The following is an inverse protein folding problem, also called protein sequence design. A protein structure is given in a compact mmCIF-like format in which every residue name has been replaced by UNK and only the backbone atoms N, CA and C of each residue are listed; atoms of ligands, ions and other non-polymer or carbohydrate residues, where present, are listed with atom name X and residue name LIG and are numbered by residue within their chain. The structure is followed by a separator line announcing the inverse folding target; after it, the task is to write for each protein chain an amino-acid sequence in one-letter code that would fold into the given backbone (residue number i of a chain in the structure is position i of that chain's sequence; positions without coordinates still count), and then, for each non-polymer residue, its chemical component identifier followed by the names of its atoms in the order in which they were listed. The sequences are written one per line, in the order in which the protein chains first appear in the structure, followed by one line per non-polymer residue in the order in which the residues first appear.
data_IF_954234045282
#
_entry.id   IF_954234045282
#
_cell.length_a   1.000
_cell.length_b   1.000
_cell.length_c   1.000
_cell.angle_alpha   90.00
_cell.angle_beta   90.00
_cell.angle_gamma   90.00
#
_symmetry.space_group_name_H-M   'P 1'
#
loop_
_entity.id
_entity.type
_entity.pdbx_description
1 polymer ?
#
# COMPACT_ATOMS: atom_id res chain seq x y z
N UNK A 1 3.78 11.11 6.97
CA UNK A 1 3.60 9.49 8.19
C UNK A 1 2.10 9.48 8.84
N UNK A 2 1.12 8.66 8.17
CA UNK A 2 -0.04 8.77 9.11
C UNK A 2 -0.26 8.66 10.26
N UNK A 3 -1.36 8.95 11.39
CA UNK A 3 -0.97 8.85 12.47
C UNK A 3 -1.44 7.13 12.46
N UNK A 4 -0.99 6.78 13.77
CA UNK A 4 -1.04 5.40 13.93
C UNK A 4 -2.65 5.21 14.88
N UNK A 5 -3.34 4.21 14.40
CA UNK A 5 -4.00 3.80 15.26
C UNK A 5 -3.57 2.18 15.78
N UNK A 6 -4.08 2.28 17.19
CA UNK A 6 -4.48 0.92 17.92
C UNK A 6 -4.50 0.07 17.16
N UNK A 7 -5.56 0.16 16.49
CA UNK A 7 -5.40 -1.38 15.73
C UNK A 7 -4.30 -1.63 14.64
N UNK A 8 -3.86 -1.08 14.42
CA UNK A 8 -2.20 -1.66 13.80
C UNK A 8 -1.23 -2.35 14.80
N UNK A 9 -1.27 -1.82 15.74
CA UNK A 9 -0.61 -2.44 17.19
C UNK A 9 -1.51 -3.86 17.24
N UNK A 10 -2.40 -4.22 17.14
CA UNK A 10 -2.99 -5.13 17.32
C UNK A 10 -2.67 -6.31 16.19
N UNK A 11 -2.43 -5.35 14.90
CA UNK A 11 -2.69 -6.43 14.00
C UNK A 11 -1.08 -6.74 13.45
N UNK A 12 0.10 -5.80 13.88
CA UNK A 12 1.56 -6.32 14.30
C UNK A 12 1.40 -7.46 15.11
N UNK A 13 0.62 -7.72 16.13
CA UNK A 13 0.89 -8.87 17.49
C UNK A 13 0.18 -9.47 16.90
N UNK A 14 -0.70 -10.10 16.02
CA UNK A 14 -1.68 -11.12 15.59
C UNK A 14 -1.15 -11.41 14.47
N UNK A 15 0.28 -10.61 13.58
CA UNK A 15 0.90 -10.93 12.57
C UNK A 15 2.03 -12.16 12.81
N UNK A 16 2.57 -11.91 14.48
CA UNK A 16 3.39 -12.68 14.90
C UNK A 16 2.85 -14.46 15.20
N UNK A 17 1.71 -14.31 14.82
CA UNK A 17 0.48 -15.97 15.16
C UNK A 17 0.72 -16.60 13.65
N UNK A 18 1.09 -15.50 12.78
CA UNK A 18 1.01 -16.61 11.14
C UNK A 18 1.82 -17.45 10.46
N UNK A 19 1.45 -18.40 10.24
CA UNK A 19 2.95 -18.99 9.91
C UNK A 19 2.35 -19.43 8.50
N UNK A 20 3.50 -19.04 7.60
CA UNK A 20 3.52 -18.32 6.33
C UNK A 20 4.96 -19.15 5.67
N UNK A 21 5.63 -20.24 4.68
CA UNK A 21 6.18 -20.79 4.97
C UNK A 21 7.24 -19.54 3.68
N UNK A 22 6.26 -19.30 2.60
CA UNK A 22 6.76 -18.60 1.69
C UNK A 22 7.18 -17.14 2.49
N UNK A 23 7.08 -16.72 3.72
CA UNK A 23 7.25 -15.38 4.01
C UNK A 23 8.31 -15.61 5.08
N UNK A 24 9.13 -14.61 5.85
CA UNK A 24 9.53 -14.61 6.84
C UNK A 24 8.84 -15.14 8.03
N UNK A 25 8.99 -15.14 9.12
CA UNK A 25 8.49 -16.00 9.85
C UNK A 25 8.78 -13.99 10.95
N UNK A 26 7.40 -13.49 11.22
CA UNK A 26 7.30 -12.38 11.88
C UNK A 26 7.35 -12.89 13.69
N UNK A 27 8.28 -12.03 14.48
CA UNK A 27 8.56 -12.31 15.43
C UNK A 27 8.85 -10.95 16.31
N UNK A 28 8.71 -11.06 17.68
CA UNK A 28 8.70 -10.01 19.13
C UNK A 28 10.63 -9.89 19.58
N UNK A 29 10.86 -8.92 18.90
CA UNK A 29 12.33 -8.66 19.74
C UNK A 29 12.74 -7.82 20.77
N UNK A 30 13.22 -8.16 21.67
CA UNK A 30 13.49 -7.00 22.75
C UNK A 30 14.96 -6.90 22.42
N UNK A 31 14.68 -4.56 21.90
CA UNK A 31 16.09 -4.29 21.54
C UNK A 31 16.59 -3.72 22.58
N UNK A 32 16.15 -3.81 23.71
CA UNK A 32 16.48 -3.05 24.98
C UNK A 32 17.64 -3.98 26.09
N UNK A 33 18.51 -3.17 26.44
CA UNK A 33 18.84 -3.75 27.88
C UNK A 33 18.76 -4.92 29.10
N UNK A 34 17.44 -4.04 29.28
CA UNK A 34 16.56 -4.52 30.32
C UNK A 34 15.36 -5.65 29.66
N UNK A 35 15.53 -7.15 29.66
CA UNK A 35 14.45 -7.82 29.10
C UNK A 35 13.19 -7.61 29.38
N UNK A 36 12.80 -7.05 30.54
CA UNK A 36 12.19 -6.93 31.26
C UNK A 36 11.13 -5.42 30.51
N UNK A 37 11.85 -4.59 29.81
CA UNK A 37 11.22 -3.53 29.94
C UNK A 37 10.14 -3.46 28.36
N UNK A 38 9.03 -3.08 28.52
CA UNK A 38 7.99 -3.35 27.50
C UNK A 38 8.16 -2.14 26.22
N UNK A 39 8.41 -1.28 26.66
CA UNK A 39 8.91 0.03 25.91
C UNK A 39 9.98 -0.49 24.66
N UNK A 40 10.89 -1.53 24.92
CA UNK A 40 12.11 -2.15 23.92
C UNK A 40 11.56 -3.12 22.76
N UNK A 41 10.40 -3.48 22.98
CA UNK A 41 9.94 -4.56 22.23
C UNK A 41 9.14 -3.99 20.67
N UNK A 42 10.08 -4.44 19.63
CA UNK A 42 10.01 -4.26 18.23
C UNK A 42 9.47 -5.37 17.54
N UNK A 43 8.47 -4.69 16.13
CA UNK A 43 8.49 -6.07 15.65
C UNK A 43 9.87 -6.45 14.38
N UNK A 44 9.97 -7.91 14.56
CA UNK A 44 11.17 -8.09 13.63
C UNK A 44 10.77 -9.63 12.44
N UNK A 45 11.09 -9.71 11.61
CA UNK A 45 11.44 -10.89 10.85
C UNK A 45 12.38 -12.24 11.47
N UNK A 46 12.28 -12.78 11.53
CA UNK A 46 12.98 -14.41 11.71
C UNK A 46 13.61 -14.90 9.78
N UNK A 47 14.75 -14.36 9.42
CA UNK A 47 14.80 -15.29 7.80
C UNK A 47 16.38 -15.51 7.87
N UNK A 48 16.34 -16.79 7.98
CA UNK A 48 17.72 -17.57 7.80
C UNK A 48 18.03 -17.85 8.78
N UNK A 49 17.68 -18.12 9.95
CA UNK A 49 18.21 -18.11 11.15
C UNK A 49 18.86 -17.05 12.03
N UNK A 50 18.51 -15.64 11.53
CA UNK A 50 18.79 -14.30 11.50
C UNK A 50 17.57 -13.39 11.94
N UNK A 51 17.30 -12.78 13.32
CA UNK A 51 16.48 -11.90 13.24
C UNK A 51 16.34 -10.48 13.35
N UNK A 52 15.59 -9.58 12.64
CA UNK A 52 15.96 -8.95 12.06
C UNK A 52 14.88 -7.58 12.58
N UNK A 53 15.25 -6.17 13.35
CA UNK A 53 13.81 -5.30 13.59
C UNK A 53 13.82 -4.62 11.83
N UNK A 54 12.07 -4.41 11.92
CA UNK A 54 11.71 -3.95 10.85
C UNK A 54 11.90 -2.62 10.68
N UNK A 55 11.84 -2.29 9.28
CA UNK A 55 11.75 -0.50 9.14
C UNK A 55 10.35 -0.77 8.20
N UNK A 56 9.26 0.74 8.18
CA UNK A 56 8.68 0.41 6.73
C UNK A 56 9.50 0.59 5.38
N UNK A 57 8.96 -0.18 4.58
CA UNK A 57 9.09 -0.23 2.72
C UNK A 57 8.77 1.06 2.45
N UNK A 58 8.68 0.98 0.95
CA UNK A 58 8.43 1.88 0.09
C UNK A 58 6.90 1.35 -0.05
N UNK A 59 5.86 2.32 0.03
CA UNK A 59 4.37 1.76 -0.82
C UNK A 59 4.45 2.23 -2.35
N UNK A 60 4.61 2.01 -3.32
CA UNK A 60 4.15 2.79 -4.63
C UNK A 60 2.54 3.55 -4.31
N UNK A 61 2.63 4.69 -5.11
CA UNK A 61 1.47 5.28 -5.34
C UNK A 61 0.58 4.27 -6.41
N UNK A 62 1.58 4.59 -7.77
CA UNK A 62 0.71 4.15 -8.56
C UNK A 62 2.05 4.43 -9.68
N UNK A 63 1.71 3.26 -10.78
CA UNK A 63 3.13 3.71 -12.17
C UNK A 63 2.17 4.28 -13.24
N UNK A 64 2.66 5.01 -13.54
CA UNK A 64 2.11 5.92 -15.16
C UNK A 64 3.52 4.95 -16.36
N UNK A 65 2.27 4.65 -17.49
CA UNK A 65 2.75 4.11 -18.34
C UNK A 65 2.11 5.40 -19.97
N UNK A 66 3.05 4.57 -21.20
CA UNK A 66 2.86 5.16 -22.16
C UNK A 66 2.91 4.49 -23.46
N UNK A 67 1.82 4.02 -24.20
CA UNK A 67 2.10 3.52 -25.56
C UNK A 67 1.86 1.79 -24.90
N UNK A 68 1.53 1.51 -23.60
CA UNK A 68 1.38 -0.11 -23.04
C UNK A 68 -0.27 0.14 -23.61
N UNK A 69 -1.00 -0.96 -23.93
CA UNK A 69 -2.37 -1.99 -23.93
C UNK A 69 -2.28 -2.62 -22.81
N UNK A 70 -3.59 -1.95 -21.59
CA UNK A 70 -3.11 -2.87 -19.90
C UNK A 70 -4.51 -4.21 -20.44
N UNK A 71 -4.58 -5.50 -20.23
CA UNK A 71 -5.18 -6.37 -20.09
C UNK A 71 -6.27 -6.14 -19.27
N UNK A 72 -7.51 -6.75 -19.19
CA UNK A 72 -8.61 -6.75 -18.60
C UNK A 72 -8.28 -7.22 -16.99
N UNK A 73 -8.84 -6.84 -15.84
CA UNK A 73 -8.51 -7.09 -14.50
C UNK A 73 -8.96 -8.45 -14.26
N UNK A 74 -8.21 -9.21 -13.69
CA UNK A 74 -8.33 -10.86 -13.44
C UNK A 74 -9.48 -10.65 -12.94
N UNK A 75 -10.21 -11.60 -13.11
CA UNK A 75 -11.77 -12.23 -12.40
C UNK A 75 -11.61 -12.42 -10.82
N UNK A 76 -10.71 -12.67 -10.38
CA UNK A 76 -10.78 -13.00 -8.98
C UNK A 76 -10.73 -11.75 -8.16
N UNK A 77 -10.08 -10.80 -8.52
CA UNK A 77 -10.36 -9.61 -7.91
C UNK A 77 -11.44 -9.00 -7.97
N UNK A 78 -12.67 -8.56 -8.58
CA UNK A 78 -13.32 -7.95 -9.01
C UNK A 78 -14.75 -8.20 -7.60
N UNK A 79 -14.34 -9.34 -6.88
CA UNK A 79 -15.15 -9.18 -5.62
C UNK A 79 -14.63 -8.05 -4.67
N UNK A 80 -13.97 -8.01 -4.84
CA UNK A 80 -12.50 -7.09 -3.68
C UNK A 80 -12.87 -5.74 -4.20
N UNK A 81 -13.09 -5.63 -5.52
CA UNK A 81 -13.08 -3.74 -6.27
C UNK A 81 -14.86 -3.54 -5.51
N UNK A 82 -15.56 -4.59 -6.21
CA UNK A 82 -17.02 -4.34 -5.51
C UNK A 82 -17.23 -4.26 -4.04
N UNK A 83 -16.68 -4.84 -3.65
CA UNK A 83 -16.80 -4.66 -2.14
C UNK A 83 -16.63 -3.36 -1.32
N UNK A 84 -15.23 -3.14 -2.01
CA UNK A 84 -14.83 -2.05 -1.63
C UNK A 84 -15.86 -0.72 -1.85
N UNK A 85 -16.08 -0.55 -3.87
CA UNK A 85 -17.12 0.31 -4.16
C UNK A 85 -18.36 0.44 -3.02
N UNK A 86 -18.87 -0.79 -2.39
CA UNK A 86 -20.31 -1.18 -1.80
C UNK A 86 -20.09 -0.28 -0.43
N UNK A 87 -19.16 -0.66 0.23
CA UNK A 87 -18.53 -0.05 1.68
C UNK A 87 -18.39 1.26 1.53
N UNK A 88 -17.74 2.11 0.48
CA UNK A 88 -17.42 3.47 -0.30
C UNK A 88 -18.46 4.19 0.14
N UNK A 89 -19.75 3.41 -1.12
CA UNK A 89 -20.81 4.37 -1.38
C UNK A 89 -21.16 4.47 0.27
N UNK A 90 -21.42 3.51 1.10
CA UNK A 90 -22.04 3.46 2.50
C UNK A 90 -21.36 4.40 3.38
N UNK A 91 -20.17 4.48 3.57
CA UNK A 91 -19.72 5.26 4.27
C UNK A 91 -19.42 6.66 3.66
N UNK A 92 -19.65 7.09 2.34
CA UNK A 92 -19.37 8.93 1.95
C UNK A 92 -21.13 8.88 2.37
N UNK A 93 -22.27 8.16 2.74
CA UNK A 93 -23.39 8.62 2.86
C UNK A 93 -23.69 8.86 4.71
N UNK A 94 -22.67 7.97 5.46
CA UNK A 94 -22.38 8.26 6.88
C UNK A 94 -22.29 10.00 6.92
N UNK A 95 -22.57 10.29 8.42
CA UNK A 95 -22.20 11.59 9.35
C UNK A 95 -20.96 11.83 10.15
N UNK A 96 -20.82 10.45 9.76
CA UNK A 96 -19.45 9.94 11.33
C UNK A 96 -17.78 11.04 10.30
N UNK A 97 -17.96 11.74 11.26
CA UNK A 97 -16.32 12.90 11.31
C UNK A 97 -15.38 11.92 11.34
N UNK A 98 -14.91 10.42 12.13
CA UNK A 98 -13.86 9.89 12.14
C UNK A 98 -13.07 10.06 10.74
N UNK A 99 -11.81 9.72 10.88
CA UNK A 99 -10.62 9.64 9.56
C UNK A 99 -11.17 8.25 8.87
N UNK A 100 -10.93 8.24 7.25
CA UNK A 100 -11.34 7.43 6.36
C UNK A 100 -10.71 6.27 7.04
N UNK A 101 -10.02 6.30 7.46
CA UNK A 101 -8.93 4.91 8.43
C UNK A 101 -9.73 4.33 9.22
N UNK A 102 -10.20 5.13 9.90
CA UNK A 102 -11.30 4.07 11.02
C UNK A 102 -12.24 3.63 10.45
N UNK A 103 -13.01 4.53 9.68
CA UNK A 103 -14.16 3.84 9.20
C UNK A 103 -14.06 2.70 8.63
N UNK A 104 -13.09 2.49 8.18
CA UNK A 104 -12.92 1.42 6.92
C UNK A 104 -12.02 0.29 7.92
N UNK A 105 -11.60 0.61 8.96
CA UNK A 105 -11.01 -0.42 10.32
C UNK A 105 -12.45 -1.26 10.99
N UNK A 106 -14.03 -0.35 11.24
CA UNK A 106 -14.56 -0.42 11.21
C UNK A 106 -15.83 -1.55 10.75
N UNK A 107 -15.57 -1.46 8.98
CA UNK A 107 -15.88 -2.29 8.19
C UNK A 107 -15.35 -3.50 8.43
N UNK A 108 -13.99 -3.10 7.89
CA UNK A 108 -13.42 -4.96 8.51
C UNK A 108 -13.59 -5.69 9.61
N UNK A 109 -13.63 -4.86 11.07
CA UNK A 109 -13.91 -5.42 12.01
C UNK A 109 -15.72 -6.29 11.74
N UNK A 110 -16.40 -5.32 11.25
CA UNK A 110 -18.09 -6.02 11.20
C UNK A 110 -17.63 -7.09 10.23
N UNK A 111 -17.11 -7.59 9.08
CA UNK A 111 -16.85 -8.37 8.10
C UNK A 111 -16.23 -9.43 8.69
N UNK A 112 -15.46 -9.28 9.72
CA UNK A 112 -15.01 -10.87 10.84
C UNK A 112 -15.24 -11.19 12.00
N UNK A 113 -16.50 -10.32 12.34
CA UNK A 113 -17.32 -10.84 13.80
C UNK A 113 -18.40 -11.69 13.12
N UNK A 114 -18.01 -12.51 13.86
CA UNK A 114 -18.83 -14.60 13.46
C UNK A 114 -20.32 -14.26 14.46
N UNK A 115 -21.33 -14.70 13.57
CA UNK A 115 -22.40 -15.09 14.01
C UNK A 115 -22.24 -15.99 15.45
N UNK A 116 -22.86 -15.51 16.25
CA UNK A 116 -22.86 -16.72 17.80
C UNK A 116 -23.52 -18.35 16.93
N UNK A 117 -23.62 -18.94 15.72
CA UNK A 117 -23.94 -20.05 15.44
C UNK A 117 -22.79 -20.67 15.01
N UNK A 118 -21.03 -20.26 14.53
CA UNK A 118 -20.32 -20.74 14.15
C UNK A 118 -20.29 -20.92 13.05
N UNK A 119 -20.93 -20.47 12.11
CA UNK A 119 -20.98 -20.23 10.81
C UNK A 119 -20.33 -19.33 10.03
N UNK A 120 -19.37 -19.14 9.62
CA UNK A 120 -18.75 -17.73 8.58
C UNK A 120 -19.18 -17.54 7.83
N UNK A 121 -20.64 -16.66 7.92
CA UNK A 121 -21.07 -15.17 6.36
C UNK A 121 -19.35 -15.10 5.84
N UNK A 122 -19.78 -15.91 5.04
CA UNK A 122 -18.62 -15.66 3.66
C UNK A 122 -18.74 -14.34 3.24
N UNK A 123 -18.56 -13.31 3.79
CA UNK A 123 -18.17 -12.38 2.92
C UNK A 123 -17.48 -12.87 1.33
N UNK A 124 -17.69 -12.36 0.84
CA UNK A 124 -17.54 -12.77 -0.97
C UNK A 124 -15.98 -12.44 -1.02
N UNK A 125 -15.42 -11.64 0.10
CA UNK A 125 -13.82 -11.81 0.41
C UNK A 125 -13.41 -12.97 0.91
N UNK A 126 -13.82 -13.19 2.20
CA UNK A 126 -13.78 -14.96 2.82
C UNK A 126 -13.35 -16.06 1.91
N UNK A 127 -14.05 -16.37 0.65
CA UNK A 127 -13.72 -17.31 -0.11
C UNK A 127 -12.03 -17.18 -0.99
N UNK A 128 -12.76 -15.91 -1.20
CA UNK A 128 -11.41 -15.04 -2.26
C UNK A 128 -9.94 -15.11 -1.02
N UNK A 129 -9.75 -14.81 -0.01
CA UNK A 129 -8.88 -15.15 0.92
C UNK A 129 -8.37 -16.53 0.75
N UNK A 130 -9.10 -17.40 0.78
CA UNK A 130 -8.26 -19.04 0.78
C UNK A 130 -7.45 -19.19 -1.46
N UNK A 131 -8.10 -18.15 -1.72
CA UNK A 131 -7.56 -18.51 -3.18
C UNK A 131 -6.22 -17.32 -3.23
N UNK A 132 -6.34 -16.36 -2.45
CA UNK A 132 -5.10 -15.44 -2.27
C UNK A 132 -3.61 -16.06 -2.61
N UNK A 133 -3.76 -17.31 -1.79
CA UNK A 133 -2.28 -18.09 -1.60
C UNK A 133 -1.65 -18.89 -2.62
N UNK A 134 -2.17 -18.57 -3.71
CA UNK A 134 -1.42 -19.18 -5.14
C UNK A 134 -0.48 -18.18 -5.65
N UNK A 135 -0.79 -16.67 -5.36
CA UNK A 135 -0.34 -15.38 -6.12
C UNK A 135 -0.41 -14.59 -4.73
N UNK A 136 -0.22 -14.67 -3.81
CA UNK A 136 -0.54 -13.44 -2.43
C UNK A 136 0.36 -12.38 -2.20
N UNK A 137 1.54 -13.21 -3.03
CA UNK A 137 2.75 -12.30 -2.59
C UNK A 137 2.86 -10.85 -3.32
N UNK A 138 2.50 -10.68 -4.22
CA UNK A 138 2.45 -9.51 -5.12
C UNK A 138 1.20 -8.62 -5.03
N UNK A 139 0.08 -8.80 -4.15
CA UNK A 139 -1.17 -8.55 -4.17
C UNK A 139 -2.05 -8.19 -5.26
N UNK A 140 -3.20 -6.84 -5.18
CA UNK A 140 -3.89 -6.79 -6.30
C UNK A 140 -3.55 -6.15 -7.31
N UNK A 141 -4.14 -6.10 -8.61
CA UNK A 141 -2.58 -5.31 -9.65
C UNK A 141 -3.62 -5.74 -10.75
N UNK A 142 -3.53 -5.45 -12.30
CA UNK A 142 -2.97 -5.54 -13.28
C UNK A 142 -1.72 -6.16 -13.79
N UNK A 143 -1.97 -7.38 -15.22
CA UNK A 143 -0.44 -8.01 -15.37
C UNK A 143 0.43 -6.73 -15.76
N UNK A 144 0.59 -5.75 -15.41
CA UNK A 144 1.69 -4.58 -16.32
C UNK A 144 1.97 -4.39 -15.04
N UNK A 145 1.13 -3.84 -14.06
CA UNK A 145 1.50 -3.56 -13.09
C UNK A 145 2.00 -4.69 -12.20
N UNK A 146 1.60 -5.99 -11.85
CA UNK A 146 1.91 -7.20 -11.06
C UNK A 146 3.75 -7.38 -11.24
N UNK A 147 3.48 -7.14 -12.87
CA UNK A 147 5.13 -7.82 -13.85
C UNK A 147 6.35 -6.46 -12.60
N UNK A 148 5.58 -5.85 -12.81
CA UNK A 148 6.40 -4.23 -12.87
C UNK A 148 6.97 -4.31 -10.99
N UNK A 149 6.13 -4.89 -10.19
CA UNK A 149 6.19 -5.00 -8.73
C UNK A 149 7.05 -5.80 -8.51
N UNK A 150 6.52 -6.96 -9.32
CA UNK A 150 7.69 -8.23 -8.97
C UNK A 150 8.87 -8.02 -9.07
N UNK A 151 9.42 -7.58 -10.39
CA UNK A 151 10.59 -7.09 -10.57
C UNK A 151 11.62 -6.08 -9.75
N UNK A 152 10.72 -5.39 -9.12
CA UNK A 152 11.09 -4.45 -7.69
C UNK A 152 11.34 -4.70 -6.33
N UNK A 153 10.54 -5.91 -6.29
CA UNK A 153 10.84 -6.87 -4.95
C UNK A 153 11.90 -7.41 -5.11
N UNK A 154 12.43 -8.51 -6.19
CA UNK A 154 12.92 -9.48 -6.48
C UNK A 154 14.04 -8.72 -6.89
N UNK A 155 14.12 -7.03 -7.53
CA UNK A 155 15.53 -6.31 -7.51
C UNK A 155 16.16 -5.83 -6.30
N UNK A 156 15.21 -5.44 -4.99
CA UNK A 156 15.24 -5.04 -3.80
C UNK A 156 15.81 -6.78 -2.90
N UNK A 157 15.13 -7.76 -3.16
CA UNK A 157 15.58 -8.58 -1.95
C UNK A 157 16.55 -9.41 -2.57
N UNK A 158 17.11 -9.68 -3.85
CA UNK A 158 17.69 -10.67 -4.27
C UNK A 158 19.26 -9.85 -5.12
N UNK A 159 19.34 -8.51 -5.47
CA UNK A 159 20.11 -7.79 -5.43
C UNK A 159 20.63 -6.69 -4.49
N UNK A 160 20.07 -6.68 -3.82
CA UNK A 160 20.36 -5.89 -2.69
C UNK A 160 20.29 -6.42 -1.28
N UNK A 161 19.70 -7.10 -1.03
CA UNK A 161 19.50 -8.06 0.17
C UNK A 161 18.72 -7.52 1.41
N UNK A 162 17.72 -6.37 1.16
CA UNK A 162 16.74 -5.70 1.82
C UNK A 162 15.44 -5.76 1.05
N UNK A 163 14.21 -5.55 1.96
CA UNK A 163 12.95 -5.93 1.32
C UNK A 163 12.20 -4.38 1.35
N UNK A 164 12.39 -3.79 0.53
CA UNK A 164 12.52 -2.53 0.48
C UNK A 164 10.92 -2.04 -0.53
N UNK A 165 10.38 -2.98 -1.22
CA UNK A 165 9.39 -2.83 -1.35
C UNK A 165 8.96 -4.16 -1.60
N UNK A 166 7.43 -4.23 -0.81
CA UNK A 166 6.85 -5.64 -0.29
C UNK A 166 4.94 -6.13 -1.05
N UNK A 167 4.31 -4.97 -1.38
CA UNK A 167 3.40 -4.86 -2.04
C UNK A 167 2.99 -4.71 -3.00
N UNK A 168 1.90 -4.84 -3.69
CA UNK A 168 1.83 -3.99 -5.38
C UNK A 168 1.06 -2.71 -4.57
N UNK A 169 1.17 -1.35 -5.62
CA UNK A 169 0.77 0.37 -5.71
C UNK A 169 -0.62 0.13 -5.19
N UNK A 170 -0.77 0.86 -4.21
CA UNK A 170 -1.63 1.73 -3.23
C UNK A 170 -3.13 1.85 -4.61
N UNK A 171 -3.02 1.86 -5.89
CA UNK A 171 -4.17 2.52 -6.45
C UNK A 171 -4.62 1.15 -6.91
N UNK A 172 -4.11 -0.42 -6.50
CA UNK A 172 -4.35 -1.61 -6.39
C UNK A 172 -5.26 -1.66 -4.58
N UNK A 173 -4.61 -1.21 -4.07
CA UNK A 173 -5.28 -1.44 -2.44
C UNK A 173 -6.93 -1.67 -2.17
N UNK A 174 -7.67 -2.89 -2.91
CA UNK A 174 -8.87 -2.69 -2.91
C UNK A 174 -9.68 -3.55 -1.04
N UNK A 175 -8.58 -4.04 -0.64
CA UNK A 175 -8.80 -4.56 1.01
C UNK A 175 -8.83 -3.41 2.18
N UNK A 176 -7.63 -2.07 1.68
CA UNK A 176 -8.13 -1.45 2.49
C UNK A 176 -7.25 -0.05 1.94
N UNK A 177 -8.44 0.33 1.19
CA UNK A 177 -8.43 1.73 0.44
C UNK A 177 -7.43 2.55 1.42
N UNK A 178 -6.64 3.38 1.32
CA UNK A 178 -5.99 4.47 2.26
C UNK A 178 -6.57 6.12 2.01
N UNK A 179 -6.30 6.58 2.58
CA UNK A 179 -6.29 8.47 2.55
C UNK A 179 -5.02 8.66 1.78
N UNK A 180 -5.49 9.34 0.73
CA UNK A 180 -4.09 10.30 -0.13
C UNK A 180 -3.05 10.90 1.16
N UNK A 181 -1.92 10.53 1.12
CA UNK A 181 -0.60 11.42 1.77
C UNK A 181 -0.56 12.73 1.09
N UNK A 182 -0.38 13.39 2.22
CA UNK A 182 0.01 15.30 2.07
C UNK A 182 1.09 14.83 0.90
N UNK A 183 1.90 14.62 0.85
CA UNK A 183 3.23 14.18 -0.01
C UNK A 183 3.88 13.21 -0.70
N UNK A 184 4.31 13.30 -2.20
CA UNK A 184 4.53 12.19 -3.13
C UNK A 184 5.83 12.24 -3.38
N UNK A 185 6.47 11.36 -3.74
CA UNK A 185 8.14 11.16 -4.70
C UNK A 185 7.85 10.78 -5.70
N UNK A 186 7.91 11.45 -6.88
CA UNK A 186 7.49 11.28 -8.59
C UNK A 186 8.93 10.79 -8.87
N UNK A 187 9.35 9.78 -9.72
CA UNK A 187 10.11 9.52 -10.68
C UNK A 187 9.97 9.73 -11.55
N UNK A 188 10.57 10.49 -12.57
CA UNK A 188 9.91 10.98 -14.22
C UNK A 188 11.17 11.41 -14.80
N UNK A 189 11.47 10.69 -15.80
CA UNK A 189 12.89 10.92 -16.48
C UNK A 189 12.71 12.36 -17.17
N UNK A 190 11.09 13.09 -17.42
CA UNK A 190 11.02 14.24 -18.16
C UNK A 190 11.65 15.61 -17.35
N UNK A 191 11.67 14.85 -15.93
CA UNK A 191 12.29 15.99 -15.37
C UNK A 191 13.50 16.84 -16.14
N UNK A 192 13.73 18.19 -15.79
CA UNK A 192 14.94 18.52 -16.68
C UNK A 192 15.84 18.27 -15.85
N UNK A 193 17.02 18.11 -16.18
CA UNK A 193 18.43 17.90 -15.15
C UNK A 193 19.05 19.00 -15.00
N UNK A 194 18.16 20.11 -15.18
CA UNK A 194 18.60 21.46 -15.03
C UNK A 194 18.22 22.32 -14.48
N UNK A 195 16.39 21.78 -13.96
CA UNK A 195 16.19 22.88 -12.98
C UNK A 195 15.53 21.88 -12.03
N UNK A 196 16.53 22.20 -10.72
CA UNK A 196 16.48 22.01 -9.53
C UNK A 196 16.31 23.45 -8.74
N UNK A 197 14.66 23.97 -8.84
CA UNK A 197 14.61 25.72 -8.67
C UNK A 197 13.61 25.39 -7.55
N UNK A 198 13.15 24.25 -6.90
CA UNK A 198 12.33 24.35 -6.05
C UNK A 198 12.88 23.66 -4.70
N UNK A 199 12.86 24.47 -4.00
CA UNK A 199 13.14 24.16 -2.12
C UNK A 199 12.01 23.27 -1.64
N UNK A 200 12.89 22.31 -1.12
CA UNK A 200 12.17 21.56 0.00
C UNK A 200 13.78 21.05 0.61
N UNK A 201 14.15 21.78 1.46
CA UNK A 201 14.93 22.00 1.83
C UNK A 201 15.49 20.65 2.89
N UNK A 202 15.97 19.65 2.10
CA UNK A 202 16.33 18.50 3.05
C UNK A 202 17.29 17.18 2.23
N UNK A 203 18.45 18.18 1.74
CA UNK A 203 19.17 17.11 0.54
C UNK A 203 20.70 18.21 0.99
N UNK A 204 21.80 17.38 1.15
CA UNK A 204 22.85 18.13 1.40
C UNK A 204 23.76 18.42 -0.28
N UNK A 205 24.54 19.62 -0.32
CA UNK A 205 25.05 19.71 -1.55
C UNK A 205 26.15 19.18 -2.19
N UNK A 206 25.33 18.40 -3.32
CA UNK A 206 25.97 17.95 -4.38
C UNK A 206 24.87 16.97 -5.49
N UNK A 207 23.73 17.27 -5.25
CA UNK A 207 22.89 16.80 -5.91
C UNK A 207 22.45 17.76 -7.43
N UNK A 208 22.95 17.29 -8.52
CA UNK A 208 22.88 17.75 -9.90
C UNK A 208 22.31 16.84 -10.26
N UNK A 209 20.99 17.06 -11.22
CA UNK A 209 20.06 15.94 -12.17
C UNK A 209 19.16 15.07 -11.41
N UNK A 210 18.51 16.01 -10.83
CA UNK A 210 17.45 14.83 -9.88
C UNK A 210 16.39 14.27 -10.72
N UNK A 211 16.27 13.34 -11.08
CA UNK A 211 15.04 12.72 -11.69
C UNK A 211 13.50 12.55 -11.17
N UNK A 212 13.38 13.15 -9.88
CA UNK A 212 12.96 13.04 -9.17
C UNK A 212 12.22 14.43 -8.31
N UNK A 213 10.84 14.43 -7.91
CA UNK A 213 10.94 15.57 -7.06
C UNK A 213 9.43 15.19 -5.94
N UNK A 214 9.21 16.03 -5.36
CA UNK A 214 8.05 15.86 -4.07
C UNK A 214 6.88 16.81 -4.56
N UNK A 215 5.86 16.61 -4.75
CA UNK A 215 5.04 16.78 -5.12
C UNK A 215 3.91 16.72 -3.86
N UNK A 216 2.86 17.59 -3.74
CA UNK A 216 1.54 17.58 -2.50
C UNK A 216 0.53 16.83 -3.46
N UNK A 217 -0.44 16.66 -2.83
CA UNK A 217 -1.86 15.95 -3.80
C UNK A 217 -1.95 16.69 -4.72
N UNK A 218 -2.40 17.99 -4.44
CA UNK A 218 -2.66 18.90 -5.98
C UNK A 218 -1.68 19.07 -6.98
N UNK A 219 -0.39 19.21 -6.59
CA UNK A 219 0.27 19.01 -7.52
C UNK A 219 0.26 17.78 -8.43
N UNK A 220 0.44 16.83 -7.45
CA UNK A 220 0.39 15.05 -8.53
C UNK A 220 -1.05 15.11 -9.42
N UNK A 221 -2.25 15.85 -8.92
CA UNK A 221 -2.86 15.67 -9.89
C UNK A 221 -2.68 16.09 -11.09
N UNK A 222 -2.29 17.63 -10.59
CA UNK A 222 -1.84 18.71 -12.08
C UNK A 222 -1.02 17.82 -12.83
N UNK A 223 -0.23 17.15 -11.89
CA UNK A 223 1.28 16.33 -12.88
C UNK A 223 0.84 15.54 -13.83
N UNK A 224 -0.15 14.70 -13.16
CA UNK A 224 -0.44 12.98 -13.93
C UNK A 224 -1.85 14.10 -14.96
N UNK A 225 -2.21 15.05 -14.81
CA UNK A 225 -3.13 15.60 -16.00
C UNK A 225 -2.65 15.81 -17.25
N UNK A 226 -1.34 16.64 -16.65
CA UNK A 226 -0.42 16.92 -18.04
C UNK A 226 0.02 15.79 -18.63
N UNK A 227 0.72 14.85 -18.02
CA UNK A 227 1.28 13.65 -18.43
C UNK A 227 -0.19 12.80 -19.60
N UNK A 228 -1.09 12.73 -19.01
CA UNK A 228 -2.32 12.40 -20.11
C UNK A 228 -2.70 12.97 -21.25
N UNK A 229 -2.27 13.75 -21.37
CA UNK A 229 -2.08 14.90 -22.62
C UNK A 229 -1.57 14.33 -23.35
N UNK A 230 0.10 14.10 -22.99
CA UNK A 230 0.96 13.34 -23.59
C UNK A 230 1.43 11.82 -23.83
N UNK A 231 0.31 11.57 -23.35
CA UNK A 231 -0.43 10.07 -23.98
C UNK A 231 0.24 8.97 -23.01
N UNK A 232 0.41 9.56 -21.46
CA UNK A 232 0.64 8.74 -20.70
C UNK A 232 -0.68 8.30 -19.76
N UNK A 233 -0.89 6.37 -19.62
CA UNK A 233 -2.00 6.18 -19.14
C UNK A 233 -1.69 5.97 -17.36
N UNK A 234 -2.46 6.22 -16.52
CA UNK A 234 -2.15 6.03 -14.75
C UNK A 234 -3.57 5.29 -13.96
N UNK A 235 -3.19 3.79 -13.69
CA UNK A 235 -3.98 3.13 -13.39
C UNK A 235 -4.56 4.31 -11.48
N UNK A 236 -5.74 4.42 -11.17
CA UNK A 236 -6.57 4.80 -10.09
C UNK A 236 -7.17 4.30 -9.28
N UNK A 237 -6.99 4.30 -7.98
CA UNK A 237 -8.25 3.38 -7.27
C UNK A 237 -9.78 4.10 -6.95
N UNK A 238 -10.71 3.87 -7.29
CA UNK A 238 -11.87 3.92 -7.91
C UNK A 238 -12.49 4.88 -6.10
N UNK A 239 -11.94 4.01 -4.94
CA UNK A 239 -12.19 5.11 -4.17
C UNK A 239 -11.55 6.46 -3.90
N UNK A 240 -10.86 6.55 -4.52
CA UNK A 240 -10.52 8.10 -4.43
C UNK A 240 -10.99 8.94 -5.22
N UNK A 241 -11.43 8.54 -6.52
CA UNK A 241 -12.17 8.81 -7.49
C UNK A 241 -13.68 9.07 -6.98
N UNK A 242 -14.04 8.77 -5.97
CA UNK A 242 -15.34 8.79 -5.46
C UNK A 242 -15.99 9.09 -4.10
N UNK A 243 -14.37 9.83 -3.52
CA UNK A 243 -14.20 9.95 -2.31
C UNK A 243 -13.87 11.15 -2.55
N UNK A 244 -12.72 11.56 -3.01
CA UNK A 244 -11.74 12.74 -2.94
C UNK A 244 -12.54 14.09 -4.58
N UNK A 245 -12.99 15.06 -3.96
CA UNK A 245 -12.84 15.88 -5.06
C UNK A 245 -11.84 16.60 -5.96
N UNK A 246 -12.01 16.57 -7.05
CA UNK A 246 -11.19 16.73 -8.39
C UNK A 246 -10.27 15.66 -8.58
N UNK A 247 -11.16 14.51 -8.65
CA UNK A 247 -10.53 13.48 -9.61
C UNK A 247 -12.19 13.27 -10.73
N UNK A 248 -12.49 13.91 -10.88
CA UNK A 248 -13.66 13.79 -11.84
C UNK A 248 -14.68 15.50 -12.08
#
# INVERSE_FOLDING_TARGET
GRGSEPDYMDMNLMSTRKEDPDQPKVVIYQHDSNPMHPRGLLVAYEENGNVRPVASDFDAFLFGSKGIEYPPMPEWQLPFLECMMMHTETLLGSRDKRSWTHRWLDVLKGQVELRKDGHLLTSPIAGSIKKKRQDGRLGFGDEVNRTLVDHLMKYSTDVHHHGAVRHAAECFNYYFPQEMDEEYLVLWHGYDRSSNTDHAGRGGQNDSQSQRRYLNEGQLRSFLCDRVKEGYVFPLNPCWVLRDPAWY
#
